data_IF_194229755266
#
_entry.id   IF_194229755266
#
_cell.length_a   1.000
_cell.length_b   1.000
_cell.length_c   1.000
_cell.angle_alpha   90.00
_cell.angle_beta   90.00
_cell.angle_gamma   90.00
#
_symmetry.space_group_name_H-M   'P 1'
#
loop_
_entity.id
_entity.type
_entity.pdbx_description
1 polymer ?
#
# COMPACT_ATOMS: atom_id res chain seq x y z
N UNK A 1 -43.92 5.84 20.92
CA UNK A 1 -42.89 4.62 20.97
C UNK A 1 -42.02 4.92 19.37
N UNK A 2 -41.40 5.60 19.29
CA UNK A 2 -40.45 6.40 17.98
C UNK A 2 -39.10 6.79 18.64
N UNK A 3 -38.96 7.35 19.53
CA UNK A 3 -37.51 7.94 20.51
C UNK A 3 -36.49 6.65 19.96
N UNK A 4 -36.79 5.46 20.36
CA UNK A 4 -35.57 4.87 20.77
C UNK A 4 -34.70 4.41 19.37
N UNK A 5 -35.30 4.61 18.68
CA UNK A 5 -34.25 4.19 17.03
C UNK A 5 -33.51 5.17 16.48
N UNK A 6 -34.01 6.35 17.31
CA UNK A 6 -33.02 7.64 16.86
C UNK A 6 -31.46 8.02 17.35
N UNK A 7 -31.93 7.52 18.83
CA UNK A 7 -30.36 7.33 19.62
C UNK A 7 -29.84 5.93 19.31
N UNK A 8 -30.17 5.38 19.01
CA UNK A 8 -28.79 3.73 18.15
C UNK A 8 -28.32 4.28 17.11
N UNK A 9 -29.70 5.25 16.07
CA UNK A 9 -28.99 5.38 14.85
C UNK A 9 -27.46 6.25 15.17
N UNK A 10 -28.07 7.44 15.90
CA UNK A 10 -26.67 8.52 16.63
C UNK A 10 -25.16 7.89 16.89
N UNK A 11 -25.20 6.95 17.56
CA UNK A 11 -24.36 6.49 18.66
C UNK A 11 -24.11 5.27 17.29
N UNK A 12 -24.44 4.78 16.41
CA UNK A 12 -23.62 3.76 15.49
C UNK A 12 -23.14 5.06 14.99
N UNK A 13 -23.32 6.03 14.23
CA UNK A 13 -22.64 7.24 13.47
C UNK A 13 -21.55 7.70 14.12
N UNK A 14 -21.85 8.41 15.29
CA UNK A 14 -20.45 8.59 16.29
C UNK A 14 -19.20 8.03 16.47
N UNK A 15 -19.90 6.79 16.99
CA UNK A 15 -18.69 5.51 16.76
C UNK A 15 -18.34 5.26 15.37
N UNK A 16 -18.97 5.49 14.21
CA UNK A 16 -18.53 4.97 12.98
C UNK A 16 -17.49 6.30 12.60
N UNK A 17 -17.70 7.40 12.38
CA UNK A 17 -17.44 8.95 12.40
C UNK A 17 -16.29 9.25 13.36
N UNK A 18 -16.11 8.32 14.72
CA UNK A 18 -15.06 8.27 15.54
C UNK A 18 -13.80 7.21 14.83
N UNK A 19 -14.26 6.06 14.44
CA UNK A 19 -13.42 5.39 13.57
C UNK A 19 -12.91 5.75 12.60
N UNK A 20 -13.91 6.28 12.03
CA UNK A 20 -13.22 6.85 10.55
C UNK A 20 -11.83 8.01 10.81
N UNK A 21 -12.57 8.91 11.76
CA UNK A 21 -11.45 10.09 12.26
C UNK A 21 -10.29 9.66 12.74
N UNK A 22 -10.24 8.30 13.96
CA UNK A 22 -8.79 7.93 14.63
C UNK A 22 -8.36 7.06 13.09
N UNK A 23 -8.59 6.39 12.52
CA UNK A 23 -8.15 5.35 11.01
C UNK A 23 -7.68 5.80 10.17
N UNK A 24 -8.27 7.54 9.57
CA UNK A 24 -7.76 7.98 8.29
C UNK A 24 -7.72 7.52 6.91
N UNK A 25 -8.85 6.39 7.06
CA UNK A 25 -9.46 5.54 5.82
C UNK A 25 -10.24 7.18 5.04
N UNK A 26 -9.59 6.33 3.90
CA UNK A 26 -10.71 7.60 2.48
C UNK A 26 -11.40 6.27 2.28
N UNK A 27 -12.72 5.83 3.06
CA UNK A 27 -13.30 5.50 3.06
C UNK A 27 -14.51 5.90 1.54
N UNK A 28 -14.69 4.64 0.21
CA UNK A 28 -14.80 5.58 -0.66
C UNK A 28 -13.87 5.92 -1.81
N UNK A 29 -12.67 5.71 -1.46
CA UNK A 29 -11.34 6.27 -2.60
C UNK A 29 -11.85 5.15 -4.16
N UNK A 30 -11.14 5.58 -5.05
CA UNK A 30 -11.06 4.96 -6.22
C UNK A 30 -9.90 5.22 -7.14
N UNK A 31 -9.85 4.53 -7.86
CA UNK A 31 -8.67 5.23 -9.04
C UNK A 31 -9.50 6.29 -10.11
N UNK A 32 -8.57 7.15 -9.95
CA UNK A 32 -8.73 8.62 -10.55
C UNK A 32 -8.69 8.14 -12.37
N UNK A 33 -9.94 8.13 -13.21
CA UNK A 33 -9.79 8.55 -14.70
C UNK A 33 -8.94 9.10 -15.12
N UNK A 34 -8.64 10.40 -14.91
CA UNK A 34 -8.00 11.75 -15.20
C UNK A 34 -6.41 11.36 -15.35
N UNK A 35 -6.46 10.62 -14.09
CA UNK A 35 -5.10 11.05 -13.50
C UNK A 35 -4.60 9.43 -13.60
N UNK A 36 -5.23 8.17 -14.84
CA UNK A 36 -4.73 7.61 -15.17
C UNK A 36 -4.30 7.39 -16.64
N UNK A 37 -2.86 6.84 -16.59
CA UNK A 37 -2.22 6.58 -18.33
C UNK A 37 -3.28 6.04 -19.00
N UNK A 38 -3.38 6.75 -20.36
CA UNK A 38 -4.19 6.59 -21.40
C UNK A 38 -4.27 4.54 -22.09
N UNK A 39 -2.76 4.12 -21.54
CA UNK A 39 -2.60 2.44 -21.70
C UNK A 39 -3.34 1.77 -20.89
N UNK A 40 -3.98 2.18 -19.29
CA UNK A 40 -4.97 1.73 -18.93
C UNK A 40 -6.22 1.69 -18.64
N UNK A 41 -6.93 0.43 -18.87
CA UNK A 41 -7.99 0.10 -18.24
C UNK A 41 -8.90 0.32 -17.35
N UNK A 42 -9.85 1.13 -16.52
CA UNK A 42 -10.72 0.90 -15.04
C UNK A 42 -11.86 0.10 -15.65
N UNK A 43 -12.22 -0.58 -14.56
CA UNK A 43 -13.45 -1.02 -14.44
C UNK A 43 -14.49 0.30 -14.37
N UNK A 44 -15.93 0.11 -14.75
CA UNK A 44 -16.59 1.25 -14.14
C UNK A 44 -17.43 0.41 -13.60
N UNK A 45 -18.82 0.79 -12.73
CA UNK A 45 -18.37 1.99 -12.50
C UNK A 45 -17.51 2.35 -11.39
N UNK A 46 -17.05 1.57 -11.00
CA UNK A 46 -16.18 1.49 -9.29
C UNK A 46 -15.09 1.92 -9.48
N UNK A 47 -14.49 1.91 -10.48
CA UNK A 47 -13.12 1.80 -10.82
C UNK A 47 -11.87 1.79 -9.76
N UNK A 48 -12.03 0.11 -9.81
CA UNK A 48 -11.51 -0.65 -8.44
C UNK A 48 -10.52 -1.39 -8.94
N UNK A 49 -10.74 -2.02 -10.07
CA UNK A 49 -10.44 -2.62 -10.86
C UNK A 49 -9.09 -2.02 -11.99
N UNK A 50 -7.96 -2.01 -12.03
CA UNK A 50 -6.96 -1.67 -13.52
C UNK A 50 -6.30 -3.19 -13.84
N UNK A 51 -6.78 -2.88 -15.31
CA UNK A 51 -5.78 -3.72 -16.28
C UNK A 51 -5.05 -2.85 -16.87
N UNK A 52 -4.02 -3.56 -17.47
CA UNK A 52 -3.03 -2.96 -18.54
C UNK A 52 -3.01 -3.67 -19.91
N UNK A 53 -4.07 -3.60 -20.73
CA UNK A 53 -4.13 -4.08 -21.96
C UNK A 53 -3.61 -4.15 -23.32
N UNK A 54 -2.14 -3.34 -23.11
CA UNK A 54 -1.92 -3.16 -24.10
C UNK A 54 -0.99 -4.01 -24.87
N UNK A 55 -0.25 -3.42 -25.97
CA UNK A 55 0.45 -3.92 -26.96
C UNK A 55 2.16 -4.00 -26.94
N UNK A 56 2.76 -3.63 -25.97
CA UNK A 56 3.64 -2.43 -25.61
C UNK A 56 4.22 -2.44 -24.35
N UNK A 57 5.41 -2.69 -24.07
CA UNK A 57 6.12 -2.98 -22.61
C UNK A 57 6.41 -0.76 -22.12
N UNK A 58 5.91 -0.93 -21.43
CA UNK A 58 6.14 1.05 -20.69
C UNK A 58 5.82 1.05 -19.23
N UNK A 59 6.37 1.65 -18.50
CA UNK A 59 5.59 2.04 -17.39
C UNK A 59 4.34 2.80 -16.93
N UNK A 60 3.16 2.60 -17.04
CA UNK A 60 2.05 3.40 -16.91
C UNK A 60 1.67 2.97 -15.58
N UNK A 61 0.94 4.43 -14.99
CA UNK A 61 0.48 4.47 -13.91
C UNK A 61 -0.83 5.37 -13.55
N UNK A 62 -1.66 5.25 -12.36
CA UNK A 62 -2.75 5.33 -12.31
C UNK A 62 -2.56 5.59 -10.26
N UNK A 63 -3.15 6.82 -10.16
CA UNK A 63 -3.25 7.45 -8.55
C UNK A 63 -5.15 7.73 -8.07
N UNK A 64 -5.64 7.38 -7.17
CA UNK A 64 -6.09 7.42 -6.53
C UNK A 64 -7.08 9.12 -6.57
N UNK A 65 -8.27 8.61 -6.48
CA UNK A 65 -8.81 10.61 -6.22
C UNK A 65 -8.49 11.20 -5.16
N UNK A 66 -8.27 10.50 -3.80
CA UNK A 66 -8.27 11.18 -2.87
C UNK A 66 -6.83 11.28 -2.65
N UNK A 67 -5.79 12.30 -2.19
CA UNK A 67 -4.92 11.73 -1.08
C UNK A 67 -5.24 11.42 -0.03
N UNK A 68 -4.00 10.83 0.72
CA UNK A 68 -4.00 10.07 2.18
C UNK A 68 -4.61 11.18 2.70
N UNK A 69 -5.29 10.99 4.12
CA UNK A 69 -5.43 11.94 4.86
C UNK A 69 -4.83 12.55 5.59
N UNK A 70 -4.17 13.72 5.77
CA UNK A 70 -3.11 13.98 6.78
C UNK A 70 -3.45 14.62 8.18
N UNK A 71 -4.69 13.88 8.90
CA UNK A 71 -4.67 13.56 10.44
C UNK A 71 -3.43 13.07 11.17
N UNK A 72 -2.71 14.04 11.47
CA UNK A 72 -1.36 13.51 12.57
C UNK A 72 -1.73 12.42 13.20
N UNK A 73 -2.42 12.19 13.99
CA UNK A 73 -3.35 10.95 14.92
C UNK A 73 -3.41 9.77 14.24
N UNK A 74 -4.00 9.70 12.89
CA UNK A 74 -4.33 8.28 12.18
C UNK A 74 -3.43 7.85 11.19
N UNK A 75 -3.81 6.49 10.99
CA UNK A 75 -2.90 5.42 10.23
C UNK A 75 -3.47 6.55 8.47
N UNK A 76 -3.14 5.84 7.67
CA UNK A 76 -3.93 5.34 6.22
C UNK A 76 -3.31 4.24 5.71
N UNK A 77 -3.84 3.47 5.36
CA UNK A 77 -4.00 2.02 4.50
C UNK A 77 -5.09 1.58 3.78
N UNK A 78 -4.15 0.96 2.50
CA UNK A 78 -5.56 0.43 1.46
C UNK A 78 -4.81 -1.00 1.27
N UNK A 79 -5.09 -1.59 0.49
CA UNK A 79 -4.83 -3.17 -0.45
C UNK A 79 -5.08 -3.41 -1.64
N UNK A 80 -4.00 -3.79 -2.71
CA UNK A 80 -4.19 -4.46 -3.58
C UNK A 80 -3.64 -5.68 -3.93
N UNK A 81 -5.01 -6.15 -4.12
CA UNK A 81 -5.19 -7.77 -5.05
C UNK A 81 -4.49 -7.35 -6.57
N UNK A 82 -3.31 -9.07 -6.44
CA UNK A 82 -2.94 -9.06 -7.60
C UNK A 82 -4.14 -10.11 -8.56
N UNK A 83 -4.82 -9.48 -9.43
CA UNK A 83 -5.81 -10.18 -10.28
C UNK A 83 -5.05 -11.16 -11.35
N UNK A 84 -3.68 -10.64 -12.01
CA UNK A 84 -3.39 -11.75 -12.73
C UNK A 84 -2.05 -10.63 -12.76
N UNK A 85 -0.77 -11.50 -12.74
CA UNK A 85 0.60 -10.80 -12.86
C UNK A 85 1.37 -11.72 -13.88
N UNK A 86 2.10 -10.64 -14.80
CA UNK A 86 2.67 -10.75 -16.12
C UNK A 86 4.58 -9.72 -15.58
N UNK A 87 5.18 -11.14 -15.55
CA UNK A 87 6.62 -10.39 -15.35
C UNK A 87 6.83 -9.55 -14.06
N UNK A 88 7.87 -9.17 -13.52
CA UNK A 88 7.68 -8.25 -12.66
C UNK A 88 7.71 -6.66 -12.75
N UNK A 89 6.89 -6.06 -12.61
CA UNK A 89 6.21 -5.34 -13.18
C UNK A 89 5.03 -4.43 -12.97
N UNK A 90 4.72 -4.67 -11.30
CA UNK A 90 3.61 -3.95 -10.65
C UNK A 90 4.41 -2.97 -9.27
N UNK A 91 4.18 -2.50 -9.43
CA UNK A 91 4.49 -1.19 -8.25
C UNK A 91 3.90 -0.93 -7.55
N UNK A 92 3.49 -0.53 -6.15
CA UNK A 92 2.18 -0.42 -5.38
C UNK A 92 2.88 0.82 -4.32
N UNK A 93 2.10 1.95 -4.00
CA UNK A 93 2.67 2.40 -2.99
C UNK A 93 1.79 4.10 -2.81
N UNK A 94 2.76 5.66 -2.79
CA UNK A 94 2.71 6.51 -2.60
C UNK A 94 2.91 7.72 -3.35
N UNK A 95 2.22 8.37 -4.55
CA UNK A 95 3.12 9.43 -5.50
C UNK A 95 2.74 10.66 -4.99
N UNK A 96 3.85 11.59 -5.12
CA UNK A 96 3.40 12.99 -4.76
C UNK A 96 2.81 13.90 -5.84
N UNK A 97 2.88 13.29 -7.11
CA UNK A 97 1.80 14.26 -7.95
C UNK A 97 0.79 13.33 -8.62
N UNK A 98 -0.06 14.07 -9.23
CA UNK A 98 -1.57 13.68 -10.21
C UNK A 98 -1.29 14.03 -11.45
N UNK A 99 -1.51 13.43 -12.42
CA UNK A 99 -0.64 12.19 -13.05
C UNK A 99 0.63 12.09 -12.03
N UNK A 100 0.90 10.97 -12.05
CA UNK A 100 2.73 10.55 -11.87
C UNK A 100 2.99 10.50 -13.66
N UNK A 101 4.29 11.84 -14.35
CA UNK A 101 4.78 11.51 -15.51
C UNK A 101 4.81 10.06 -16.48
N UNK A 102 4.69 10.21 -17.88
CA UNK A 102 4.43 9.09 -18.53
C UNK A 102 5.33 8.34 -18.62
N UNK A 103 5.67 6.88 -18.60
CA UNK A 103 6.65 6.03 -18.55
C UNK A 103 7.86 5.99 -17.48
N UNK A 104 7.47 7.07 -15.92
CA UNK A 104 8.11 6.48 -14.68
C UNK A 104 7.00 5.53 -13.80
N UNK A 105 7.73 4.57 -13.33
CA UNK A 105 7.03 4.00 -12.34
C UNK A 105 7.68 4.51 -10.76
N UNK A 106 6.14 4.39 -10.00
CA UNK A 106 6.29 5.10 -8.91
C UNK A 106 7.59 4.52 -8.04
N UNK A 107 8.08 5.13 -7.12
CA UNK A 107 9.24 4.65 -6.35
C UNK A 107 10.83 4.84 -7.04
N UNK A 108 10.72 4.37 -8.34
CA UNK A 108 11.81 4.69 -9.54
C UNK A 108 12.35 6.31 -9.52
N UNK A 109 11.39 6.71 -9.62
CA UNK A 109 11.61 8.56 -9.91
C UNK A 109 11.43 9.61 -8.84
N UNK A 110 9.85 8.98 -8.37
CA UNK A 110 9.24 9.94 -7.53
C UNK A 110 8.24 8.77 -6.34
N UNK A 111 8.09 9.63 -5.13
CA UNK A 111 7.53 8.80 -4.09
C UNK A 111 7.77 7.36 -3.68
N UNK A 112 6.84 6.51 -2.67
CA UNK A 112 7.25 5.58 -2.25
C UNK A 112 7.09 4.22 -3.50
N UNK A 113 7.45 3.16 -3.13
CA UNK A 113 6.83 2.15 -3.80
C UNK A 113 7.63 0.59 -3.12
N UNK A 114 6.72 -0.31 -3.13
CA UNK A 114 7.00 -2.22 -3.11
C UNK A 114 6.65 -2.77 -4.39
N UNK A 115 7.55 -3.27 -5.00
CA UNK A 115 7.78 -3.96 -6.42
C UNK A 115 7.23 -5.11 -6.05
N UNK A 116 6.47 -6.16 -7.52
CA UNK A 116 6.38 -7.33 -7.39
C UNK A 116 7.93 -8.17 -7.85
N UNK A 117 9.08 -7.45 -8.19
CA UNK A 117 10.12 -7.98 -7.82
C UNK A 117 10.60 -8.43 -6.25
N UNK A 118 10.39 -7.54 -5.51
CA UNK A 118 10.95 -7.75 -4.25
C UNK A 118 11.53 -6.57 -3.72
N UNK A 119 11.64 -5.17 -4.16
CA UNK A 119 12.07 -4.57 -3.79
C UNK A 119 11.24 -3.15 -3.49
N UNK A 120 11.45 -2.37 -2.28
CA UNK A 120 11.19 -1.30 -1.51
C UNK A 120 11.96 -0.20 -1.95
N UNK A 121 11.17 1.05 -2.82
CA UNK A 121 11.65 2.06 -3.72
C UNK A 121 11.49 3.51 -2.58
N UNK A 122 12.17 4.76 -2.95
CA UNK A 122 12.07 5.52 -2.31
C UNK A 122 11.99 5.91 -0.44
N UNK A 123 12.48 5.10 0.08
CA UNK A 123 12.34 5.19 1.41
C UNK A 123 14.15 4.79 2.13
N UNK A 124 14.21 6.08 2.56
CA UNK A 124 15.66 6.41 3.31
C UNK A 124 16.33 5.65 4.88
N UNK A 125 15.95 4.52 4.46
CA UNK A 125 16.09 4.48 5.79
C UNK A 125 17.48 3.10 6.20
N UNK A 126 17.97 2.82 7.76
CA UNK A 126 19.32 2.35 7.60
C UNK A 126 19.21 0.64 6.68
N UNK A 127 20.32 0.24 6.21
CA UNK A 127 20.20 -0.83 5.39
C UNK A 127 19.83 -0.76 4.21
N UNK A 128 19.11 0.91 3.79
CA UNK A 128 18.69 0.88 2.10
C UNK A 128 20.12 1.06 1.21
N UNK A 129 20.37 1.05 0.15
CA UNK A 129 21.20 0.97 -0.71
C UNK A 129 20.76 2.25 -1.40
N UNK A 130 21.43 2.93 -2.17
CA UNK A 130 21.01 3.97 -3.30
C UNK A 130 21.46 3.75 -4.83
N UNK A 131 20.58 3.93 -5.75
CA UNK A 131 21.06 3.52 -7.13
C UNK A 131 20.38 5.39 -7.48
N UNK A 132 21.64 5.96 -8.44
CA UNK A 132 21.33 7.34 -9.11
C UNK A 132 20.40 8.43 -7.97
N UNK A 133 20.80 8.27 -6.70
CA UNK A 133 19.60 8.79 -5.74
C UNK A 133 18.39 8.34 -5.14
N UNK A 134 18.03 7.82 -5.64
CA UNK A 134 17.03 7.00 -4.97
C UNK A 134 17.59 5.63 -3.74
N UNK A 135 16.70 5.96 -3.01
CA UNK A 135 17.01 4.55 -2.31
C UNK A 135 16.34 3.35 -2.31
N UNK A 136 16.72 2.43 -2.20
CA UNK A 136 16.09 1.25 -2.31
C UNK A 136 16.70 0.05 -1.14
N UNK A 137 15.36 -1.25 -0.94
CA UNK A 137 15.79 -2.24 -0.51
C UNK A 137 15.56 -3.37 -0.83
N UNK A 138 16.32 -4.48 -1.45
CA UNK A 138 16.00 -5.79 -2.09
C UNK A 138 15.32 -6.84 -0.80
N UNK A 139 15.08 -7.84 -1.64
CA UNK A 139 15.45 -9.18 -1.04
C UNK A 139 13.54 -9.61 0.27
N UNK A 140 12.55 -8.24 -0.09
CA UNK A 140 11.62 -8.11 -0.12
C UNK A 140 10.72 -9.63 -0.56
N UNK A 141 9.78 -10.09 0.17
CA UNK A 141 8.76 -11.19 -0.68
C UNK A 141 8.45 -10.66 -2.10
N UNK A 142 8.08 -11.85 -3.08
CA UNK A 142 7.53 -11.30 -4.25
C UNK A 142 6.38 -11.87 -4.53
N UNK A 143 5.75 -11.10 -5.08
CA UNK A 143 3.99 -11.05 -5.71
C UNK A 143 4.09 -12.14 -6.45
N UNK A 144 2.79 -13.14 -6.51
CA UNK A 144 2.53 -14.57 -6.90
C UNK A 144 0.99 -14.50 -6.99
N UNK A 145 0.64 -14.84 -7.96
CA UNK A 145 -0.57 -15.67 -8.90
C UNK A 145 -0.23 -16.79 -9.35
N UNK A 146 -0.54 -17.56 -8.92
CA UNK A 146 -0.45 -19.20 -8.62
C UNK A 146 -1.85 -20.41 -8.78
N UNK A 147 -1.65 -21.14 -9.68
CA UNK A 147 -2.79 -22.13 -9.73
C UNK A 147 -2.78 -23.38 -8.55
N UNK A 148 -3.50 -23.77 -7.53
CA UNK A 148 -2.91 -24.55 -6.28
C UNK A 148 -4.02 -25.69 -6.99
N UNK A 149 -3.42 -27.02 -7.42
CA UNK A 149 -4.46 -28.06 -6.99
C UNK A 149 -4.68 -28.48 -5.15
N UNK A 150 -6.16 -28.25 -5.40
CA UNK A 150 -6.66 -29.03 -3.80
C UNK A 150 -6.14 -30.59 -3.47
N UNK A 151 -6.42 -30.88 -2.40
CA UNK A 151 -6.58 -32.39 -1.83
C UNK A 151 -7.26 -33.60 -2.81
N UNK A 152 -8.85 -32.23 -2.84
CA UNK A 152 -10.15 -32.98 -3.83
C UNK A 152 -9.70 -32.85 -4.80
N UNK A 153 -8.95 -32.45 -5.88
CA UNK A 153 -8.73 -32.18 -7.42
C UNK A 153 -9.06 -30.88 -7.81
N UNK A 154 -9.68 -30.06 -7.20
CA UNK A 154 -9.98 -28.64 -7.42
C UNK A 154 -8.95 -27.88 -7.54
N UNK A 155 -8.79 -27.03 -8.52
CA UNK A 155 -7.78 -26.24 -8.98
C UNK A 155 -8.01 -24.79 -8.76
N UNK A 156 -7.64 -24.39 -7.94
CA UNK A 156 -8.03 -22.56 -7.06
C UNK A 156 -6.81 -21.70 -7.18
N UNK A 157 -6.87 -20.50 -7.65
CA UNK A 157 -6.05 -19.78 -8.27
C UNK A 157 -5.46 -18.90 -6.57
N UNK A 158 -4.94 -18.54 -6.16
CA UNK A 158 -3.66 -18.36 -5.34
C UNK A 158 -3.32 -17.00 -5.10
N UNK A 159 -3.92 -15.91 -4.66
CA UNK A 159 -3.71 -14.24 -5.25
C UNK A 159 -3.25 -13.44 -4.07
N UNK A 160 -1.76 -13.20 -4.30
CA UNK A 160 -1.31 -12.15 -3.23
C UNK A 160 -2.15 -11.14 -3.46
N UNK A 161 -2.15 -10.25 -1.86
CA UNK A 161 -2.74 -9.14 -1.62
C UNK A 161 -1.80 -8.23 -0.86
N UNK A 162 -1.39 -7.24 -1.31
CA UNK A 162 -0.18 -6.31 -1.13
C UNK A 162 -1.00 -4.96 -0.56
N UNK A 163 -0.26 -4.70 1.02
CA UNK A 163 -0.88 -3.41 1.52
C UNK A 163 0.50 -2.39 1.07
N UNK A 164 -0.36 -1.43 1.65
CA UNK A 164 0.76 -0.42 1.60
C UNK A 164 -0.14 1.03 2.69
N UNK A 165 0.54 1.18 3.60
CA UNK A 165 -0.07 2.07 4.81
C UNK A 165 1.41 3.25 5.31
N UNK A 166 0.56 4.09 5.88
CA UNK A 166 1.16 5.37 6.33
C UNK A 166 0.98 5.47 8.09
N UNK A 167 1.90 5.02 9.09
CA UNK A 167 1.96 5.63 10.24
C UNK A 167 2.05 7.58 10.11
N UNK A 168 1.03 8.39 10.14
CA UNK A 168 1.85 9.94 10.28
C UNK A 168 2.22 10.41 11.77
N UNK A 169 1.89 9.54 12.97
CA UNK A 169 2.07 10.05 14.19
C UNK A 169 4.37 9.55 14.01
N UNK A 170 4.76 8.68 13.64
CA UNK A 170 5.86 8.06 13.24
C UNK A 170 6.75 8.83 11.92
N UNK A 171 5.93 9.20 11.42
CA UNK A 171 6.35 9.78 9.58
C UNK A 171 7.14 8.06 9.06
N UNK A 172 6.29 6.81 9.24
CA UNK A 172 6.56 5.67 8.34
C UNK A 172 5.94 5.41 7.95
N UNK A 173 6.00 4.71 6.49
CA UNK A 173 5.75 4.14 5.18
C UNK A 173 5.55 2.75 5.72
N UNK A 174 4.72 2.10 5.58
CA UNK A 174 5.41 0.00 5.65
C UNK A 174 4.09 -0.36 4.85
N UNK A 175 4.48 -2.01 4.37
CA UNK A 175 4.01 -2.59 3.32
C UNK A 175 3.24 -3.92 4.29
N UNK A 176 2.53 -4.49 3.63
CA UNK A 176 2.00 -5.57 4.02
C UNK A 176 2.15 -6.66 2.83
N UNK A 177 2.38 -7.84 2.65
CA UNK A 177 2.10 -9.06 2.14
C UNK A 177 1.11 -9.94 2.72
N UNK A 178 0.04 -10.30 2.11
CA UNK A 178 -0.73 -11.26 2.47
C UNK A 178 -1.27 -11.26 4.10
N UNK A 179 -1.14 -10.12 4.67
CA UNK A 179 -1.70 -9.58 5.66
C UNK A 179 -0.43 -9.42 6.90
N UNK A 180 0.68 -10.18 6.62
CA UNK A 180 1.81 -9.80 6.96
C UNK A 180 2.69 -8.63 6.89
N UNK A 181 3.03 -7.86 7.93
CA UNK A 181 3.76 -6.82 8.32
C UNK A 181 4.75 -7.13 7.46
N UNK A 182 5.54 -6.76 5.97
CA UNK A 182 7.44 -6.51 6.31
C UNK A 182 8.02 -5.83 7.18
N UNK A 183 8.63 -6.60 7.42
CA UNK A 183 9.61 -5.97 8.57
C UNK A 183 10.54 -5.45 7.52
N UNK A 184 10.54 -4.11 7.65
CA UNK A 184 11.92 -3.15 6.88
C UNK A 184 12.81 -3.30 8.12
N UNK A 185 13.61 -3.66 7.72
CA UNK A 185 15.35 -4.43 7.96
C UNK A 185 15.74 -3.60 9.07
N UNK A 186 15.02 -3.26 10.17
CA UNK A 186 15.81 -2.89 11.70
C UNK A 186 16.92 -4.01 12.00
N UNK A 187 17.80 -4.06 11.10
CA UNK A 187 19.20 -5.07 11.40
C UNK A 187 19.70 -4.36 12.90
N UNK A 188 19.62 -5.22 13.55
CA UNK A 188 20.49 -5.64 14.79
C UNK A 188 20.08 -6.79 15.43
N UNK A 189 20.12 -8.23 14.35
CA UNK A 189 19.39 -9.61 15.13
C UNK A 189 20.77 -10.49 14.84
N UNK A 190 22.25 -9.99 15.35
CA UNK A 190 23.00 -10.47 15.70
C UNK A 190 23.50 -10.53 16.28
N UNK A 191 22.75 -10.42 17.58
CA UNK A 191 23.24 -10.28 18.46
C UNK A 191 22.27 -11.17 19.96
N UNK A 192 21.50 -12.15 19.30
CA UNK A 192 20.27 -12.88 20.01
C UNK A 192 21.08 -14.36 20.04
N UNK A 193 22.07 -14.89 20.96
CA UNK A 193 22.29 -15.63 21.84
C UNK A 193 22.69 -15.32 23.43
N UNK A 194 21.72 -14.69 24.19
CA UNK A 194 21.95 -14.14 25.50
C UNK A 194 20.57 -14.00 25.67
N UNK A 195 20.03 -15.13 26.64
CA UNK A 195 18.89 -14.79 27.67
C UNK A 195 19.12 -13.32 28.34
N UNK A 196 17.80 -12.86 27.81
CA UNK A 196 17.50 -12.07 28.44
C UNK A 196 15.56 -11.25 28.54
N UNK A 197 14.89 -10.88 29.73
CA UNK A 197 13.61 -10.59 29.97
C UNK A 197 13.06 -9.21 29.17
N UNK A 198 11.87 -8.82 29.20
CA UNK A 198 11.39 -8.13 28.36
C UNK A 198 12.07 -6.28 28.86
N UNK A 199 12.48 -5.74 27.49
CA UNK A 199 13.34 -4.59 28.10
C UNK A 199 12.41 -3.69 26.95
N UNK A 200 11.82 -2.33 27.36
CA UNK A 200 11.36 -1.47 27.03
C UNK A 200 12.76 -0.83 25.55
N UNK A 201 12.51 -1.18 24.76
CA UNK A 201 13.52 -0.53 23.76
C UNK A 201 13.89 1.38 23.46
N UNK A 202 15.07 1.46 23.76
CA UNK A 202 15.36 2.86 24.10
C UNK A 202 15.58 3.50 23.06
N UNK A 203 15.02 5.05 23.06
CA UNK A 203 15.74 5.86 21.88
C UNK A 203 16.64 5.35 20.91
N UNK A 204 16.76 5.16 20.02
CA UNK A 204 17.13 5.69 18.78
C UNK A 204 16.35 7.07 17.84
N UNK A 205 17.00 7.28 17.17
CA UNK A 205 16.30 8.53 16.75
C UNK A 205 16.14 8.02 15.21
N UNK A 206 14.58 7.39 15.34
CA UNK A 206 13.60 6.57 14.25
C UNK A 206 14.10 7.03 13.18
N UNK A 207 14.90 6.66 12.35
CA UNK A 207 15.14 7.35 10.75
C UNK A 207 13.69 7.67 10.27
N UNK A 208 13.47 8.75 10.31
CA UNK A 208 12.01 9.10 9.64
C UNK A 208 12.53 8.51 8.28
N UNK A 209 11.21 8.04 7.56
CA UNK A 209 11.47 7.53 6.50
C UNK A 209 10.57 8.31 5.30
N UNK A 210 9.42 8.71 5.81
CA UNK A 210 9.15 9.85 5.13
C UNK A 210 9.91 11.33 5.66
N UNK A 211 10.24 12.38 4.18
CA UNK A 211 10.76 13.48 4.28
C UNK A 211 9.81 14.52 4.95
N UNK A 212 10.18 15.50 5.17
CA UNK A 212 9.74 16.40 6.10
C UNK A 212 8.88 17.36 4.69
N UNK A 213 9.52 17.32 3.52
CA UNK A 213 8.41 17.77 2.32
C UNK A 213 7.31 17.03 2.12
N UNK A 214 7.36 15.86 2.19
CA UNK A 214 5.90 15.04 1.77
C UNK A 214 5.16 14.89 3.35
N UNK A 215 5.15 15.45 4.05
CA UNK A 215 4.24 15.30 4.65
C UNK A 215 3.18 16.58 4.81
N UNK A 216 3.96 17.85 3.83
CA UNK A 216 3.46 18.68 3.53
C UNK A 216 2.55 18.64 1.98
N UNK A 217 3.09 17.58 1.56
CA UNK A 217 2.26 17.04 -0.06
C UNK A 217 1.37 16.54 0.42
N UNK A 218 0.26 16.25 -1.21
CA UNK A 218 -0.36 15.18 -0.91
C UNK A 218 0.09 14.31 -1.46
N UNK A 219 0.25 13.19 -0.75
CA UNK A 219 0.91 11.44 -1.57
C UNK A 219 -0.94 10.78 -1.99
N UNK A 220 -0.61 10.65 -2.85
CA UNK A 220 -2.14 9.87 -3.49
C UNK A 220 -1.37 8.43 -3.50
N UNK A 221 -2.19 7.69 -3.19
CA UNK A 221 -1.91 5.70 -3.33
C UNK A 221 -2.01 5.71 -5.28
N UNK A 222 -1.13 4.96 -5.23
CA UNK A 222 -0.68 4.47 -6.84
C UNK A 222 -0.03 3.38 -6.87
N UNK A 223 -0.54 3.31 -8.34
CA UNK A 223 -0.19 1.53 -8.82
C UNK A 223 0.73 2.28 -10.15
N UNK A 224 1.61 1.22 -10.36
CA UNK A 224 2.50 1.37 -11.87
C UNK A 224 2.49 -0.39 -12.47
N UNK A 225 2.00 -0.08 -13.59
CA UNK A 225 2.19 -1.63 -14.04
C UNK A 225 3.09 -1.52 -15.81
N UNK A 226 3.99 -2.42 -15.81
CA UNK A 226 4.68 -2.05 -17.45
C UNK A 226 4.94 -3.55 -18.03
N UNK A 227 3.65 -4.31 -17.88
CA UNK A 227 3.84 -5.91 -18.44
C UNK A 227 1.89 -5.64 -18.74
N UNK A 228 1.84 -6.03 -20.18
CA UNK A 228 0.78 -6.50 -20.87
C UNK A 228 0.00 -7.65 -19.90
N UNK A 229 -1.37 -7.81 -19.61
CA UNK A 229 -2.54 -8.58 -19.17
C UNK A 229 -2.14 -8.54 -17.53
N UNK A 230 -1.38 -7.52 -16.95
CA UNK A 230 -1.52 -7.29 -15.66
C UNK A 230 -2.78 -6.64 -15.54
N UNK A 231 -3.52 -7.35 -13.87
CA UNK A 231 -4.71 -6.59 -13.40
C UNK A 231 -4.73 -6.72 -12.10
N UNK A 232 -5.23 -5.66 -11.20
CA UNK A 232 -5.35 -5.18 -10.09
C UNK A 232 -6.38 -4.98 -9.31
N UNK A 233 -7.06 -5.39 -8.14
CA UNK A 233 -7.71 -5.02 -7.73
C UNK A 233 -7.66 -3.93 -6.45
N UNK A 234 -8.39 -2.94 -6.30
CA UNK A 234 -7.57 -1.57 -4.81
C UNK A 234 -8.89 -2.16 -4.16
N UNK A 235 -8.72 -2.01 -2.42
CA UNK A 235 -9.55 -2.01 -1.68
C UNK A 235 -9.17 -0.81 -0.59
N UNK A 236 -9.69 0.32 -0.75
CA UNK A 236 -9.51 1.40 0.02
C UNK A 236 -10.73 1.77 1.36
N UNK A 237 -11.16 0.53 1.64
CA UNK A 237 -11.47 0.09 2.98
C UNK A 237 -12.78 -0.26 2.96
N UNK A 238 -13.31 -0.82 1.44
CA UNK A 238 -14.69 -1.15 1.14
C UNK A 238 -14.84 -2.66 1.48
N UNK A 239 -14.25 -3.61 1.68
CA UNK A 239 -13.55 -4.63 1.69
C UNK A 239 -12.84 -4.69 3.48
N UNK A 240 -13.08 -5.80 3.97
CA UNK A 240 -12.66 -5.76 5.23
C UNK A 240 -10.83 -6.16 5.01
N UNK A 241 -9.82 -5.79 5.62
CA UNK A 241 -8.60 -6.03 5.51
C UNK A 241 -7.70 -7.13 5.81
N UNK A 242 -6.68 -7.47 4.67
CA UNK A 242 -6.63 -8.74 5.67
C UNK A 242 -5.46 -8.89 6.36
N UNK A 243 -5.03 -7.22 6.59
CA UNK A 243 -3.85 -7.28 7.64
C UNK A 243 -4.87 -6.48 8.81
N UNK A 244 -4.33 -7.29 9.69
CA UNK A 244 -5.09 -6.68 10.78
C UNK A 244 -4.37 -5.31 11.46
N UNK A 245 -4.94 -4.30 11.20
CA UNK A 245 -4.22 -2.85 11.38
C UNK A 245 -4.16 -2.56 13.21
N UNK A 246 -5.48 -2.80 13.55
CA UNK A 246 -5.60 -2.66 15.51
C UNK A 246 -4.78 -3.75 16.04
N UNK A 247 -4.54 -4.67 15.97
CA UNK A 247 -3.15 -5.62 16.31
C UNK A 247 -2.10 -5.20 16.30
N UNK A 248 -1.70 -4.36 14.74
CA UNK A 248 -0.02 -4.16 14.53
C UNK A 248 0.61 -2.84 15.59
N UNK A 249 0.21 -1.63 16.15
CA UNK A 249 0.17 -0.76 16.36
C UNK A 249 -0.53 -0.71 17.66
#
# INVERSE_FOLDING_TARGET
MRTFHFLDAVCLFVVAAFILLETGLTLGNRWDSVASDEGLKLSEPDQLIVEYPGQNYGARSVSAEQPISKNKLGFFYYEVEILAHKGNSIAIGLGPTKPIPLQEEIGRVKGYAYNSGGIVQGHNVAGSSDFKGRPYIYEKPRFGVREVVGDDGVRNVVRDVVGCGVNLAKRQIFYTLNGALLETLDMNAADLDADLFPSVSMDYPETLDMRAADLNADLFPTVSMDYPGNKIKANFGSEQFKFDIAKAF
#
